data_IF_197092486296
#
_entry.id   IF_197092486296
#
_cell.length_a   1.000
_cell.length_b   1.000
_cell.length_c   1.000
_cell.angle_alpha   90.00
_cell.angle_beta   90.00
_cell.angle_gamma   90.00
#
_symmetry.space_group_name_H-M   'P 1'
#
loop_
_entity.id
_entity.type
_entity.pdbx_description
1 polymer ?
#
# COMPACT_ATOMS: atom_id res chain seq x y z
N UNK A 1 -39.25 8.89 -37.37
CA UNK A 1 -38.92 7.78 -36.98
C UNK A 1 -37.54 7.80 -36.28
N UNK A 2 -36.45 7.84 -37.21
CA UNK A 2 -34.99 7.44 -36.10
C UNK A 2 -34.56 8.25 -34.88
N UNK A 3 -35.47 9.91 -35.27
CA UNK A 3 -35.32 10.78 -34.09
C UNK A 3 -36.00 10.48 -32.82
N UNK A 4 -37.08 9.78 -32.97
CA UNK A 4 -37.41 9.36 -31.98
C UNK A 4 -37.16 8.11 -31.47
N UNK A 5 -36.87 6.88 -31.84
CA UNK A 5 -36.34 5.68 -31.33
C UNK A 5 -35.20 6.31 -30.84
N UNK A 6 -34.39 7.20 -31.21
CA UNK A 6 -32.65 7.75 -30.69
C UNK A 6 -33.25 8.38 -29.51
N UNK A 7 -34.43 9.18 -29.43
CA UNK A 7 -34.44 9.94 -28.03
C UNK A 7 -34.95 8.96 -26.96
N UNK A 8 -35.98 7.63 -27.17
CA UNK A 8 -36.40 7.09 -26.09
C UNK A 8 -35.14 6.47 -25.83
N UNK A 9 -34.59 5.43 -26.83
CA UNK A 9 -33.54 4.63 -26.49
C UNK A 9 -32.33 5.76 -25.39
N UNK A 10 -32.08 6.64 -25.15
CA UNK A 10 -31.36 7.75 -24.73
C UNK A 10 -31.93 8.05 -23.50
N UNK A 11 -33.04 8.18 -23.37
CA UNK A 11 -33.83 8.22 -22.16
C UNK A 11 -33.55 7.19 -21.56
N UNK A 12 -34.39 6.18 -22.06
CA UNK A 12 -34.07 4.47 -21.28
C UNK A 12 -32.86 4.38 -20.83
N UNK A 13 -31.53 4.39 -21.55
CA UNK A 13 -30.37 4.48 -21.10
C UNK A 13 -29.45 5.03 -19.90
N UNK A 14 -30.14 6.18 -20.30
CA UNK A 14 -29.99 7.80 -18.89
C UNK A 14 -30.56 7.43 -17.86
N UNK A 15 -32.36 6.81 -17.57
CA UNK A 15 -32.99 6.34 -16.75
C UNK A 15 -32.09 4.97 -15.89
N UNK A 16 -31.73 4.21 -17.08
CA UNK A 16 -30.73 3.15 -16.28
C UNK A 16 -29.46 3.56 -15.43
N UNK A 17 -28.98 4.52 -16.15
CA UNK A 17 -27.54 5.02 -15.78
C UNK A 17 -28.09 5.60 -14.05
N UNK A 18 -28.81 6.39 -14.21
CA UNK A 18 -29.48 7.16 -12.73
C UNK A 18 -29.70 5.76 -11.64
N UNK A 19 -30.75 4.98 -11.87
CA UNK A 19 -30.97 3.92 -11.31
C UNK A 19 -29.50 3.17 -10.87
N UNK A 20 -28.81 2.92 -11.51
CA UNK A 20 -27.69 2.35 -11.35
C UNK A 20 -26.56 3.03 -10.31
N UNK A 21 -26.32 4.53 -10.52
CA UNK A 21 -25.74 5.26 -9.75
C UNK A 21 -26.45 5.09 -8.36
N UNK A 22 -27.58 5.29 -8.51
CA UNK A 22 -28.51 5.44 -7.25
C UNK A 22 -28.22 4.34 -5.99
N UNK A 23 -27.94 2.56 -6.82
CA UNK A 23 -27.95 1.74 -6.50
C UNK A 23 -26.43 1.88 -5.65
N UNK A 24 -25.49 2.18 -6.68
CA UNK A 24 -24.26 2.07 -6.58
C UNK A 24 -23.74 2.88 -5.02
N UNK A 25 -24.25 4.20 -4.74
CA UNK A 25 -24.27 5.16 -4.21
C UNK A 25 -24.52 5.03 -2.49
N UNK A 26 -25.93 3.84 -2.56
CA UNK A 26 -25.93 3.42 -1.40
C UNK A 26 -25.42 2.22 -1.09
N UNK A 27 -25.05 1.25 -1.89
CA UNK A 27 -24.19 0.72 -1.52
C UNK A 27 -22.85 1.07 -0.98
N UNK A 28 -22.25 2.01 -1.58
CA UNK A 28 -20.83 2.93 -0.94
C UNK A 28 -20.95 3.26 0.77
N UNK A 29 -22.21 3.80 1.16
CA UNK A 29 -22.49 4.51 2.00
C UNK A 29 -23.02 3.16 3.09
N UNK A 30 -23.89 2.52 2.24
CA UNK A 30 -24.29 1.24 3.75
C UNK A 30 -23.14 0.68 4.10
N UNK A 31 -22.38 0.27 3.11
CA UNK A 31 -21.71 -1.09 3.49
C UNK A 31 -19.96 -0.41 2.34
N UNK A 32 -19.17 0.22 2.64
CA UNK A 32 -18.07 0.31 2.01
C UNK A 32 -17.02 -0.72 2.42
N UNK A 33 -16.70 -1.20 2.88
CA UNK A 33 -16.33 -2.67 2.78
C UNK A 33 -16.34 -3.74 2.00
N UNK A 34 -17.72 -3.97 2.05
CA UNK A 34 -17.82 -4.98 0.86
C UNK A 34 -17.91 -4.21 -0.65
N UNK A 35 -17.80 -3.30 -0.93
CA UNK A 35 -17.93 -2.97 -2.01
C UNK A 35 -16.17 -2.37 -2.23
N UNK A 36 -15.44 -2.59 -1.10
CA UNK A 36 -13.85 -2.41 -1.03
C UNK A 36 -13.34 -4.06 -1.32
N UNK A 37 -14.14 -5.11 -1.12
CA UNK A 37 -13.78 -6.31 -1.86
C UNK A 37 -14.06 -6.35 -2.88
N UNK A 38 -15.52 -5.97 -3.27
CA UNK A 38 -15.63 -5.91 -4.92
C UNK A 38 -14.10 -5.66 -5.60
N UNK A 39 -14.15 -4.30 -5.68
CA UNK A 39 -13.12 -3.63 -5.94
C UNK A 39 -11.66 -4.57 -6.31
N UNK A 40 -11.27 -4.61 -5.43
CA UNK A 40 -10.06 -5.79 -5.04
C UNK A 40 -10.18 -6.85 -5.67
N UNK A 41 -11.46 -7.67 -6.27
CA UNK A 41 -11.57 -8.95 -7.09
C UNK A 41 -11.70 -8.07 -8.79
N UNK A 42 -11.79 -7.19 -8.89
CA UNK A 42 -11.98 -6.17 -10.10
C UNK A 42 -10.42 -5.99 -10.40
N UNK A 43 -9.42 -5.50 -9.42
CA UNK A 43 -8.05 -4.96 -9.63
C UNK A 43 -8.45 -3.29 -9.38
N UNK A 44 -9.19 -2.78 -9.13
CA UNK A 44 -9.51 -1.17 -9.02
C UNK A 44 -8.75 -1.23 -6.93
N UNK A 45 -7.58 -1.42 -6.94
CA UNK A 45 -7.56 -0.75 -5.54
C UNK A 45 -7.17 0.64 -4.96
N UNK A 46 -7.32 1.66 -6.27
CA UNK A 46 -7.35 2.69 -5.92
C UNK A 46 -8.48 2.89 -5.29
N UNK A 47 -9.64 2.53 -5.53
CA UNK A 47 -11.15 2.63 -5.32
C UNK A 47 -11.66 1.95 -4.11
N UNK A 48 -10.68 0.87 -4.07
CA UNK A 48 -10.78 -0.04 -3.03
C UNK A 48 -10.30 0.72 -1.48
N UNK A 49 -9.11 1.60 -1.69
CA UNK A 49 -8.73 2.41 -1.09
C UNK A 49 -9.68 3.66 -0.47
N UNK A 50 -10.19 4.23 -1.36
CA UNK A 50 -11.88 4.95 -0.75
C UNK A 50 -12.34 4.73 -0.38
N UNK A 51 -13.18 2.80 -0.59
CA UNK A 51 -14.28 2.49 0.17
C UNK A 51 -13.73 2.25 1.33
N UNK A 52 -12.61 1.81 1.71
CA UNK A 52 -11.60 1.20 3.08
C UNK A 52 -11.34 2.35 4.22
N UNK A 53 -11.23 3.57 3.42
CA UNK A 53 -11.10 5.10 3.82
C UNK A 53 -12.19 5.49 4.49
N UNK A 54 -13.38 5.26 4.00
CA UNK A 54 -14.61 5.80 4.01
C UNK A 54 -15.18 4.96 5.26
N UNK A 55 -14.84 3.75 5.91
CA UNK A 55 -15.27 2.52 6.77
C UNK A 55 -14.26 3.25 7.45
N UNK A 56 -12.74 3.29 7.86
CA UNK A 56 -12.18 4.06 8.71
C UNK A 56 -12.66 5.57 9.27
N UNK A 57 -13.38 6.07 8.52
CA UNK A 57 -13.22 7.24 9.35
C UNK A 57 -14.92 6.82 9.74
N UNK A 58 -15.32 5.75 9.06
CA UNK A 58 -17.05 5.66 10.40
C UNK A 58 -16.33 4.77 11.90
N UNK A 59 -15.43 4.17 11.84
CA UNK A 59 -15.20 2.82 12.83
C UNK A 59 -13.54 3.47 13.64
N UNK A 60 -12.97 4.44 13.36
CA UNK A 60 -11.29 4.59 13.63
C UNK A 60 -10.68 3.19 13.76
N UNK A 61 -11.24 2.48 12.87
CA UNK A 61 -10.40 0.96 13.59
C UNK A 61 -8.99 0.86 13.24
N UNK A 62 -8.25 0.44 13.25
CA UNK A 62 -7.11 -0.03 12.86
C UNK A 62 -6.73 -0.93 11.65
N UNK A 63 -7.72 -1.89 12.39
CA UNK A 63 -7.64 -3.07 10.87
C UNK A 63 -8.34 -2.15 9.73
N UNK A 64 -9.36 -1.47 9.74
CA UNK A 64 -9.78 -0.42 8.58
C UNK A 64 -8.87 0.34 8.15
N UNK A 65 -7.85 0.71 8.40
CA UNK A 65 -6.37 1.61 8.20
C UNK A 65 -5.40 0.90 7.80
N UNK A 66 -5.34 -0.42 8.22
CA UNK A 66 -4.52 -1.41 7.93
C UNK A 66 -4.86 -1.59 6.54
N UNK A 67 -6.20 -1.85 5.83
CA UNK A 67 -6.52 -2.08 4.82
C UNK A 67 -6.37 -1.00 3.38
N UNK A 68 -6.42 -0.18 3.98
CA UNK A 68 -6.32 1.63 3.38
C UNK A 68 -4.80 1.10 3.12
N UNK A 69 -3.96 0.77 4.00
CA UNK A 69 -2.79 0.55 3.29
C UNK A 69 -2.15 -0.06 2.62
N UNK A 70 -2.27 -1.50 2.50
CA UNK A 70 -2.68 -2.57 1.78
C UNK A 70 -3.04 -2.38 0.31
N UNK A 71 -4.50 -1.45 0.34
CA UNK A 71 -5.01 -0.96 -0.86
C UNK A 71 -4.47 0.02 -1.49
N UNK A 72 -3.51 0.53 -0.86
CA UNK A 72 -2.50 1.76 -1.01
C UNK A 72 -1.30 1.09 -1.95
N UNK A 73 -1.34 0.08 -1.42
CA UNK A 73 0.30 -0.31 -2.05
C UNK A 73 -0.27 -1.29 -3.02
N UNK A 74 -1.37 -2.03 -3.53
CA UNK A 74 -2.12 -3.01 -4.05
C UNK A 74 -1.93 -1.25 -5.68
N UNK A 75 -2.34 -0.72 -5.80
CA UNK A 75 -3.02 0.90 -6.37
C UNK A 75 -1.77 1.15 -6.90
N UNK A 76 -0.14 0.82 -6.48
CA UNK A 76 0.46 1.59 -6.73
C UNK A 76 1.09 3.15 -6.79
N UNK A 77 -0.08 3.60 -6.10
CA UNK A 77 0.11 5.33 -6.02
C UNK A 77 0.60 5.40 -4.72
N UNK A 78 2.09 6.12 -5.05
CA UNK A 78 2.63 6.95 -4.06
C UNK A 78 2.09 7.87 -2.98
N UNK A 79 0.67 8.57 -3.95
CA UNK A 79 0.02 9.14 -2.77
C UNK A 79 -0.43 8.73 -1.63
N UNK A 80 -1.14 7.50 -2.01
CA UNK A 80 -1.97 6.51 -1.21
C UNK A 80 -0.84 5.71 0.15
N UNK A 81 0.34 5.20 -0.30
CA UNK A 81 1.15 4.47 0.63
C UNK A 81 1.60 5.49 1.29
N UNK A 82 2.14 6.89 0.99
CA UNK A 82 2.95 7.84 1.87
C UNK A 82 1.62 8.48 2.81
N UNK A 83 0.39 8.34 2.47
CA UNK A 83 -0.41 8.76 3.42
C UNK A 83 -1.30 7.39 4.49
N UNK A 84 -1.69 6.57 4.24
CA UNK A 84 -1.97 5.75 5.21
C UNK A 84 -1.05 4.36 5.57
N UNK A 85 -0.03 4.16 4.87
CA UNK A 85 1.50 3.40 5.55
C UNK A 85 2.14 4.69 6.59
N UNK A 86 2.30 5.81 6.69
CA UNK A 86 2.38 6.75 7.16
C UNK A 86 1.30 6.61 8.42
N UNK A 87 0.09 6.83 8.31
CA UNK A 87 -0.68 6.87 9.17
C UNK A 87 -0.65 5.56 10.12
N UNK A 88 -0.53 4.57 9.74
CA UNK A 88 -0.97 3.17 10.36
C UNK A 88 0.46 2.79 11.12
N UNK A 89 1.76 3.16 10.52
CA UNK A 89 2.91 2.95 11.38
C UNK A 89 3.20 3.76 12.49
N UNK A 90 2.42 5.16 12.78
CA UNK A 90 2.23 5.60 13.58
C UNK A 90 1.31 5.66 14.68
N UNK A 91 0.00 4.48 14.54
CA UNK A 91 -1.05 4.33 14.94
C UNK A 91 -0.57 3.26 15.99
N UNK A 92 -1.16 3.79 17.18
CA UNK A 92 -0.92 2.90 18.82
C UNK A 92 -1.37 1.06 18.86
N UNK A 93 -2.00 0.73 17.92
CA UNK A 93 -2.88 -0.14 17.83
C UNK A 93 -1.88 -1.29 16.47
N UNK A 94 -0.78 -0.29 15.99
CA UNK A 94 -0.04 -1.15 14.73
C UNK A 94 0.98 -2.36 15.02
N UNK A 95 1.30 -2.40 16.21
CA UNK A 95 2.05 -3.37 16.73
C UNK A 95 1.08 -4.93 16.99
N UNK A 96 0.12 -4.59 17.51
CA UNK A 96 -1.19 -6.00 16.88
C UNK A 96 -1.61 -6.06 16.00
N UNK A 97 -1.64 -5.02 14.99
CA UNK A 97 -1.72 -5.67 13.92
C UNK A 97 -0.84 -6.46 12.77
N UNK A 98 0.30 -5.70 13.31
CA UNK A 98 1.27 -7.14 12.80
C UNK A 98 1.28 -8.22 13.43
N UNK A 99 1.19 -7.99 14.14
CA UNK A 99 1.15 -9.96 15.64
C UNK A 99 0.17 -10.44 15.22
N UNK A 100 -0.95 -10.27 14.48
CA UNK A 100 -2.66 -10.52 13.99
C UNK A 100 -2.11 -10.90 12.81
N UNK A 101 -1.31 -10.23 11.27
CA UNK A 101 -1.19 -10.33 10.38
C UNK A 101 -0.36 -11.54 10.36
N UNK A 102 0.72 -11.15 10.50
CA UNK A 102 2.00 -12.45 10.85
C UNK A 102 1.24 -13.75 11.13
N UNK A 103 0.47 -14.38 12.63
CA UNK A 103 -0.29 -14.91 13.13
C UNK A 103 -1.35 -15.85 11.63
N UNK A 104 -2.02 -14.53 11.36
CA UNK A 104 -2.85 -15.43 10.37
C UNK A 104 -1.66 -15.81 8.51
N UNK A 105 -0.91 -15.29 8.41
CA UNK A 105 0.19 -15.99 7.41
C UNK A 105 0.73 -17.17 7.71
N UNK A 106 1.92 -17.33 9.01
CA UNK A 106 1.59 -18.06 9.17
C UNK A 106 1.05 -19.34 9.58
N UNK A 107 -0.40 -19.36 9.70
CA UNK A 107 -1.26 -20.74 9.55
C UNK A 107 -1.26 -20.94 8.54
N UNK A 108 -0.94 -20.17 7.49
CA UNK A 108 -1.35 -20.64 5.55
C UNK A 108 -0.29 -21.95 5.21
N UNK A 109 -0.61 -22.25 4.03
CA UNK A 109 0.11 -23.24 3.43
C UNK A 109 1.50 -22.54 3.12
N UNK A 110 1.91 -21.00 3.31
CA UNK A 110 3.16 -20.71 3.22
C UNK A 110 3.64 -20.18 4.38
N UNK A 111 3.71 -20.35 5.28
CA UNK A 111 4.26 -20.30 6.73
C UNK A 111 5.22 -19.92 7.23
N UNK A 112 5.89 -20.74 6.43
CA UNK A 112 7.33 -20.96 6.94
C UNK A 112 8.52 -20.23 5.59
N UNK A 113 7.51 -19.35 4.70
CA UNK A 113 8.11 -18.21 3.68
C UNK A 113 7.78 -17.44 3.85
N UNK A 114 6.51 -16.87 4.81
CA UNK A 114 5.99 -15.37 4.69
C UNK A 114 6.93 -14.64 5.81
N UNK A 115 6.63 -13.66 4.60
CA UNK A 115 7.65 -12.24 5.11
C UNK A 115 6.87 -11.24 6.32
N UNK A 116 7.69 -10.81 7.60
CA UNK A 116 6.93 -9.87 8.56
C UNK A 116 6.14 -8.72 8.15
N UNK A 117 4.73 -8.60 8.47
CA UNK A 117 3.63 -7.37 7.97
C UNK A 117 4.50 -6.36 8.07
N UNK A 118 5.20 -6.26 9.77
CA UNK A 118 5.93 -5.14 9.64
C UNK A 118 6.88 -4.09 8.27
N UNK A 119 7.97 -5.30 8.34
CA UNK A 119 8.47 -4.82 6.95
C UNK A 119 8.01 -4.78 6.08
N UNK A 120 6.52 -5.16 5.46
CA UNK A 120 6.13 -5.28 4.36
C UNK A 120 5.44 -3.92 4.19
N UNK A 121 5.17 -3.51 5.52
CA UNK A 121 4.46 -2.20 5.22
C UNK A 121 5.29 -0.77 5.04
N UNK A 122 6.49 -1.18 6.13
CA UNK A 122 7.81 -0.23 6.21
C UNK A 122 8.54 0.00 5.21
N UNK A 123 8.81 -1.14 4.14
CA UNK A 123 9.59 -1.28 2.88
C UNK A 123 8.72 -0.53 1.85
N UNK A 124 7.70 -0.91 1.89
CA UNK A 124 6.57 0.23 0.79
C UNK A 124 6.64 1.54 1.42
N UNK A 125 6.36 2.10 2.13
CA UNK A 125 6.75 2.91 2.34
C UNK A 125 7.88 4.14 2.09
N UNK A 126 8.72 3.26 2.54
CA UNK A 126 10.01 4.11 2.30
C UNK A 126 10.94 4.05 0.80
N UNK A 127 9.74 2.98 0.06
CA UNK A 127 10.24 2.86 -1.68
C UNK A 127 9.47 4.04 -1.97
N UNK A 128 8.54 4.72 -1.80
CA UNK A 128 7.49 5.55 -2.09
C UNK A 128 7.80 6.74 -1.86
N UNK A 129 8.66 6.88 -0.19
CA UNK A 129 9.11 8.56 0.27
C UNK A 129 10.82 8.46 -0.79
N UNK A 130 11.30 7.29 -0.61
CA UNK A 130 12.47 7.46 -2.33
C UNK A 130 11.82 7.99 -3.39
N UNK A 131 10.70 7.52 -3.90
CA UNK A 131 10.07 8.17 -4.91
C UNK A 131 9.69 9.67 -5.01
N UNK A 132 9.14 10.13 -4.00
CA UNK A 132 8.90 11.02 -3.37
C UNK A 132 10.23 12.29 -3.60
N UNK A 133 11.55 11.34 -3.00
CA UNK A 133 13.18 12.29 -2.82
C UNK A 133 12.80 12.52 -1.97
N UNK A 134 12.26 11.92 -0.27
CA UNK A 134 12.69 11.67 0.85
C UNK A 134 13.38 10.99 1.48
N UNK A 135 14.46 10.57 1.22
CA UNK A 135 15.55 9.93 1.22
C UNK A 135 15.93 9.35 2.83
N UNK A 136 15.78 10.77 3.45
CA UNK A 136 16.24 10.50 4.85
C UNK A 136 14.90 10.19 6.04
N UNK A 137 13.60 10.45 5.16
CA UNK A 137 12.91 8.99 5.87
C UNK A 137 12.73 7.92 5.64
N UNK A 138 13.01 7.80 3.73
CA UNK A 138 13.00 6.44 3.31
C UNK A 138 13.88 5.88 4.35
N UNK A 139 15.57 6.00 4.69
CA UNK A 139 16.33 5.28 5.67
C UNK A 139 15.43 4.89 7.16
N UNK A 140 14.83 6.52 7.57
CA UNK A 140 14.16 6.05 9.00
C UNK A 140 13.00 4.92 8.87
N UNK A 141 12.46 4.86 7.59
CA UNK A 141 11.46 3.77 7.70
C UNK A 141 11.74 2.82 7.85
N UNK A 142 12.87 2.53 6.24
CA UNK A 142 13.16 1.23 6.21
C UNK A 142 14.07 0.07 7.47
N UNK A 143 15.08 1.21 8.54
CA UNK A 143 15.18 1.02 9.79
C UNK A 143 14.32 0.63 10.70
N UNK A 144 12.86 1.44 10.34
CA UNK A 144 12.13 1.37 11.67
C UNK A 144 11.20 -0.25 11.24
N UNK A 145 11.08 -0.98 10.23
CA UNK A 145 10.37 -2.20 9.49
C UNK A 145 11.75 -3.27 9.65
N UNK A 146 13.06 -3.30 9.96
CA UNK A 146 14.13 -4.17 10.21
C UNK A 146 14.30 -4.27 8.96
N UNK A 147 15.58 -5.24 8.49
CA UNK A 147 16.30 -6.01 7.55
C UNK A 147 15.64 -6.15 5.93
N UNK A 148 14.48 -6.40 6.66
CA UNK A 148 13.60 -7.03 4.97
C UNK A 148 12.94 -5.31 4.47
N UNK A 149 12.73 -4.73 5.28
CA UNK A 149 11.98 -3.39 4.82
C UNK A 149 12.89 -2.63 3.81
N UNK A 150 14.54 -2.60 4.20
CA UNK A 150 15.54 -2.03 3.16
C UNK A 150 15.41 -2.84 1.17
N UNK A 151 14.83 -3.72 1.40
CA UNK A 151 14.41 -4.30 0.11
C UNK A 151 14.32 -3.60 -1.18
N UNK A 152 13.09 -3.40 -0.78
CA UNK A 152 11.92 -2.59 -1.64
C UNK A 152 12.37 -0.88 -2.57
N UNK A 153 13.07 -0.40 -1.30
CA UNK A 153 13.75 0.70 -1.15
C UNK A 153 15.46 0.92 -2.41
N UNK A 154 16.11 0.01 -1.78
CA UNK A 154 16.90 -0.27 -2.60
C UNK A 154 16.76 -0.81 -3.94
N UNK A 155 15.83 -1.93 -3.92
CA UNK A 155 15.17 -2.20 -5.82
C UNK A 155 15.02 -0.43 -6.83
N UNK A 156 14.34 0.04 -5.78
CA UNK A 156 14.00 1.50 -6.28
C UNK A 156 15.34 2.52 -6.61
N UNK A 157 16.02 2.67 -5.61
CA UNK A 157 17.53 3.19 -5.79
C UNK A 157 18.25 2.64 -7.34
N UNK A 158 18.10 1.29 -6.85
CA UNK A 158 18.83 0.47 -8.64
C UNK A 158 18.27 1.01 -9.80
N UNK A 159 16.83 1.16 -9.83
CA UNK A 159 15.99 1.39 -11.00
C UNK A 159 16.56 2.56 -11.35
N UNK A 160 16.63 3.50 -10.44
CA UNK A 160 17.09 5.29 -10.98
C UNK A 160 18.65 5.65 -10.80
N UNK A 161 19.22 4.57 -10.62
CA UNK A 161 20.60 4.93 -10.40
C UNK A 161 20.96 6.26 -9.66
N UNK A 162 19.84 5.62 -8.49
CA UNK A 162 20.28 7.33 -7.78
C UNK A 162 21.22 7.02 -6.59
N UNK A 163 22.88 7.62 -7.10
CA UNK A 163 24.02 7.96 -6.07
C UNK A 163 23.43 8.29 -4.85
N UNK A 164 23.18 9.30 -4.92
CA UNK A 164 23.01 9.98 -3.72
C UNK A 164 21.91 9.74 -2.53
N UNK A 165 21.17 8.63 -2.52
CA UNK A 165 20.22 7.80 -1.91
C UNK A 165 20.66 6.26 -1.55
N UNK A 166 21.80 6.07 -3.08
CA UNK A 166 22.60 5.03 -2.64
C UNK A 166 23.51 5.18 -1.32
N UNK A 167 24.19 6.21 -1.25
CA UNK A 167 25.19 6.72 -0.37
C UNK A 167 24.72 6.84 1.21
N UNK A 168 23.42 7.31 0.87
CA UNK A 168 22.63 7.57 2.57
C UNK A 168 22.26 6.00 2.90
N UNK A 169 21.81 5.40 2.42
CA UNK A 169 21.15 3.91 2.16
C UNK A 169 22.49 3.09 2.31
N UNK A 170 23.58 3.20 2.30
CA UNK A 170 25.01 2.53 2.18
C UNK A 170 25.65 2.76 3.80
N UNK A 171 25.22 4.04 4.08
CA UNK A 171 25.31 4.44 5.77
C UNK A 171 24.54 4.22 6.46
N UNK A 172 23.95 3.65 6.26
CA UNK A 172 22.26 3.02 7.24
C UNK A 172 22.75 1.44 7.62
N UNK A 173 22.65 0.98 6.35
CA UNK A 173 23.07 -0.24 6.41
C UNK A 173 24.40 -1.12 6.82
N UNK A 174 25.28 -0.13 6.96
CA UNK A 174 26.51 -0.48 7.51
C UNK A 174 26.36 -0.52 9.18
N UNK A 175 25.54 0.61 9.87
CA UNK A 175 25.61 0.48 10.99
C UNK A 175 24.48 -0.70 11.65
N UNK A 176 24.13 -1.60 10.51
CA UNK A 176 22.94 -2.70 10.89
C UNK A 176 23.98 -3.97 11.12
N UNK A 177 23.28 -4.50 11.70
CA UNK A 177 23.93 -6.32 12.07
C UNK A 177 24.45 -6.80 10.69
N UNK A 178 25.61 -7.14 10.57
CA UNK A 178 26.13 -7.98 8.93
C UNK A 178 25.67 -9.47 9.04
N UNK A 179 24.18 -9.34 9.10
CA UNK A 179 23.36 -11.06 7.93
C UNK A 179 23.75 -10.76 6.74
N UNK A 180 24.07 -12.00 6.12
CA UNK A 180 24.23 -12.19 4.54
C UNK A 180 23.45 -11.87 4.21
N UNK A 181 21.67 -11.02 4.16
CA UNK A 181 21.00 -9.97 3.54
C UNK A 181 21.46 -8.54 3.39
N UNK A 182 21.93 -8.15 4.94
CA UNK A 182 22.48 -6.77 4.55
C UNK A 182 24.03 -6.57 3.58
N UNK A 183 24.77 -7.91 4.29
CA UNK A 183 25.87 -7.65 3.15
C UNK A 183 25.68 -7.61 1.56
N UNK A 184 24.80 -8.60 1.20
CA UNK A 184 24.30 -8.55 -0.33
C UNK A 184 23.40 -6.84 -0.63
N UNK A 185 22.91 -6.34 0.47
CA UNK A 185 22.29 -5.00 0.07
C UNK A 185 23.49 -3.98 -0.38
N UNK A 186 24.44 -4.03 0.91
CA UNK A 186 25.67 -3.39 0.84
C UNK A 186 26.46 -3.54 -0.41
N UNK A 187 26.19 -4.59 -0.73
CA UNK A 187 27.20 -5.34 -2.14
C UNK A 187 26.81 -4.33 -3.07
N UNK A 188 25.70 -4.67 -3.17
CA UNK A 188 24.26 -3.87 -4.48
C UNK A 188 24.66 -2.40 -4.87
N UNK A 189 24.32 -1.83 -3.34
CA UNK A 189 24.51 -0.68 -3.55
C UNK A 189 25.57 0.05 -3.85
N UNK A 190 26.80 -0.49 -3.62
CA UNK A 190 28.28 -0.20 -3.93
C UNK A 190 29.03 0.19 -5.60
N UNK A 191 27.72 -0.97 -6.20
CA UNK A 191 27.62 -0.96 -7.42
C UNK A 191 27.30 0.61 -8.09
N UNK A 192 26.40 1.26 -7.22
CA UNK A 192 25.87 2.34 -7.63
C UNK A 192 26.74 3.87 -7.10
N UNK A 193 27.03 3.40 -6.04
CA UNK A 193 27.41 5.41 -5.37
C UNK A 193 28.94 5.37 -5.67
#
# INVERSE_FOLDING_TARGET
MNKVVLKTALITIAALAAAALIVFSMWLLISPQTMATSCEKTGNYSFAVTCADLRYKYTGDAGDLARCAEDGILSGKDKHILNYCEKLTLHDDFGKICAAKDEALSGGVYGEHTGEYRAYIFGHLAAAQCRAGDIDKAVSSAKAGGELAYVKPVIEILERADKSAAEKFLSALREEGQTERVKNLIDILEKIA
#
